data_IF_665631890728
#
_entry.id   IF_665631890728
#
_cell.length_a   1.000
_cell.length_b   1.000
_cell.length_c   1.000
_cell.angle_alpha   90.00
_cell.angle_beta   90.00
_cell.angle_gamma   90.00
#
_symmetry.space_group_name_H-M   'P 1'
#
loop_
_entity.id
_entity.type
_entity.pdbx_description
1 polymer ?
#
# COMPACT_ATOMS: atom_id res chain seq x y z
N UNK A 1 37.71 30.41 81.27
CA UNK A 1 36.58 30.96 81.90
C UNK A 1 36.66 32.80 81.89
N UNK A 2 35.63 32.21 81.18
CA UNK A 2 34.39 33.75 81.51
C UNK A 2 33.11 33.40 81.08
N UNK A 3 32.51 33.25 81.86
CA UNK A 3 30.68 32.71 81.63
C UNK A 3 30.37 34.27 81.29
N UNK A 4 28.77 33.75 80.64
CA UNK A 4 27.76 35.34 80.91
C UNK A 4 26.53 34.01 79.86
N UNK A 5 25.72 34.39 81.24
CA UNK A 5 24.14 33.67 81.17
C UNK A 5 23.17 34.97 81.38
N UNK A 6 22.28 34.03 80.71
CA UNK A 6 20.95 34.84 80.43
C UNK A 6 20.39 36.21 80.26
N UNK A 7 19.44 36.75 79.44
CA UNK A 7 17.89 36.07 79.68
C UNK A 7 17.09 36.21 78.16
N UNK A 8 16.16 35.84 77.95
CA UNK A 8 15.17 35.69 77.37
C UNK A 8 14.60 37.29 76.75
N UNK A 9 13.79 36.79 75.57
CA UNK A 9 12.45 37.80 75.24
C UNK A 9 11.78 37.14 74.22
N UNK A 10 10.85 37.11 74.67
CA UNK A 10 9.67 36.21 73.46
C UNK A 10 9.35 38.10 72.96
N UNK A 11 8.67 37.91 71.48
CA UNK A 11 7.94 38.39 71.01
C UNK A 11 7.24 38.14 69.71
N UNK A 12 5.57 38.23 70.04
CA UNK A 12 4.70 37.56 68.70
C UNK A 12 4.19 38.94 67.91
N UNK A 13 3.85 38.19 66.50
CA UNK A 13 3.12 38.26 65.94
C UNK A 13 3.85 39.12 64.82
N UNK A 14 3.67 39.35 63.01
CA UNK A 14 2.18 39.32 62.54
C UNK A 14 2.73 38.46 61.49
N UNK A 15 1.82 38.17 60.38
CA UNK A 15 1.48 38.20 58.97
C UNK A 15 2.06 37.53 57.49
N UNK A 16 1.95 36.39 57.71
CA UNK A 16 1.07 36.48 55.90
C UNK A 16 2.34 37.05 54.65
N UNK A 17 2.91 35.71 53.89
CA UNK A 17 2.79 35.38 52.76
C UNK A 17 2.77 34.39 52.12
N UNK A 18 1.03 34.07 51.44
CA UNK A 18 1.11 33.60 50.25
C UNK A 18 1.40 32.69 49.33
N UNK A 19 0.38 31.79 49.44
CA UNK A 19 0.74 30.50 48.38
C UNK A 19 1.12 31.11 46.65
N UNK A 20 1.99 31.20 46.24
CA UNK A 20 1.76 30.73 44.81
C UNK A 20 2.38 29.82 44.17
N UNK A 21 1.14 28.99 43.41
CA UNK A 21 1.51 28.27 42.37
C UNK A 21 3.04 28.06 41.02
N UNK A 22 3.47 26.86 41.13
CA UNK A 22 3.97 27.18 39.95
C UNK A 22 3.48 25.50 39.13
N UNK A 23 2.25 25.35 38.76
CA UNK A 23 1.99 24.39 37.83
C UNK A 23 2.30 25.36 36.29
N UNK A 24 3.90 24.66 35.81
CA UNK A 24 4.33 24.42 34.38
C UNK A 24 3.67 23.33 34.00
N UNK A 25 2.43 23.88 33.42
CA UNK A 25 1.75 23.23 32.23
C UNK A 25 3.11 23.55 31.59
N UNK A 26 3.99 22.39 31.02
CA UNK A 26 3.96 22.28 29.61
C UNK A 26 3.13 21.75 28.41
N UNK A 27 2.42 23.28 27.58
CA UNK A 27 2.27 23.23 27.00
C UNK A 27 3.03 22.57 25.63
N UNK A 28 2.75 21.30 25.48
CA UNK A 28 3.13 20.81 23.55
C UNK A 28 2.49 21.40 22.94
N UNK A 29 3.03 22.39 22.37
CA UNK A 29 2.29 22.82 21.36
C UNK A 29 2.63 22.02 20.15
N UNK A 30 1.66 21.54 19.66
CA UNK A 30 1.81 20.50 18.32
C UNK A 30 1.72 21.75 17.12
N UNK A 31 3.24 21.60 16.78
CA UNK A 31 3.30 22.35 15.45
C UNK A 31 2.56 21.66 14.33
N UNK A 32 2.19 22.22 13.46
CA UNK A 32 1.48 21.05 12.36
C UNK A 32 2.41 21.44 11.58
N UNK A 33 2.65 19.85 10.94
CA UNK A 33 3.83 19.56 10.29
C UNK A 33 3.66 20.70 8.88
N UNK A 34 4.75 21.40 8.01
CA UNK A 34 4.93 22.34 7.17
C UNK A 34 4.89 21.35 5.96
N UNK A 35 3.93 21.52 5.15
CA UNK A 35 4.23 21.09 3.52
C UNK A 35 5.29 22.18 2.93
N UNK A 36 6.05 21.01 2.66
CA UNK A 36 7.52 21.05 1.81
C UNK A 36 7.44 20.79 0.32
N UNK A 37 7.54 21.80 -0.67
CA UNK A 37 7.15 21.34 -1.95
C UNK A 37 8.77 21.19 -2.62
N UNK A 38 8.64 20.13 -3.49
CA UNK A 38 9.71 20.23 -4.40
C UNK A 38 9.74 20.83 -5.61
N UNK A 39 10.83 22.12 -5.68
CA UNK A 39 10.24 23.20 -6.11
C UNK A 39 11.06 22.92 -7.98
N UNK A 40 11.46 21.67 -8.00
CA UNK A 40 12.33 21.47 -9.14
C UNK A 40 12.46 20.19 -9.75
N UNK A 41 12.47 19.46 -10.08
CA UNK A 41 12.98 17.82 -10.30
C UNK A 41 14.13 17.58 -10.24
N UNK A 42 14.96 17.02 -9.70
CA UNK A 42 16.38 16.38 -9.01
C UNK A 42 16.92 15.66 -10.76
N UNK A 43 18.12 16.62 -10.74
CA UNK A 43 18.77 16.42 -11.68
C UNK A 43 19.71 15.12 -11.51
N UNK A 44 20.28 13.91 -11.78
CA UNK A 44 21.18 12.52 -11.72
C UNK A 44 21.93 12.59 -10.47
N UNK A 45 22.56 13.51 -10.16
CA UNK A 45 23.76 13.91 -9.17
C UNK A 45 23.33 14.86 -8.28
N UNK A 46 22.39 15.06 -8.18
CA UNK A 46 21.41 15.94 -6.89
C UNK A 46 20.90 15.33 -6.11
N UNK A 47 20.62 14.21 -5.62
CA UNK A 47 19.12 13.50 -5.02
C UNK A 47 18.35 14.29 -3.81
N UNK A 48 17.46 14.52 -3.55
CA UNK A 48 16.45 15.07 -3.15
C UNK A 48 15.82 14.24 -1.88
N UNK A 49 16.05 13.26 -2.08
CA UNK A 49 15.39 12.13 -1.56
C UNK A 49 15.66 11.87 0.21
N UNK A 50 17.00 12.19 0.08
CA UNK A 50 18.22 12.22 2.05
C UNK A 50 18.83 13.37 1.54
N UNK A 51 19.15 14.54 0.86
CA UNK A 51 19.65 15.66 0.97
C UNK A 51 18.67 16.69 0.93
N UNK A 52 19.49 17.82 0.89
CA UNK A 52 18.40 19.24 0.58
C UNK A 52 17.91 19.60 -0.39
N UNK A 53 18.54 18.75 -1.70
CA UNK A 53 18.23 18.96 -2.95
C UNK A 53 17.32 20.45 -3.60
N UNK A 54 16.23 20.29 -4.17
CA UNK A 54 15.48 21.08 -4.73
C UNK A 54 13.86 21.48 -3.48
N UNK A 55 14.40 21.31 -2.37
CA UNK A 55 12.93 21.21 -1.75
C UNK A 55 12.92 23.17 -1.11
N UNK A 56 11.51 23.10 -1.15
CA UNK A 56 11.03 25.12 -0.84
C UNK A 56 11.46 25.70 0.21
N UNK A 57 11.97 24.95 1.17
CA UNK A 57 12.66 25.10 2.51
C UNK A 57 14.09 25.10 2.73
N UNK A 58 14.36 24.53 1.31
CA UNK A 58 16.37 24.20 1.16
C UNK A 58 16.64 23.48 1.96
N UNK A 59 16.23 22.64 2.70
CA UNK A 59 16.51 21.75 3.69
C UNK A 59 16.42 20.54 3.59
N UNK A 60 17.24 19.27 4.06
CA UNK A 60 16.97 17.98 3.80
C UNK A 60 15.67 17.33 4.37
N UNK A 61 15.01 16.68 4.16
CA UNK A 61 13.63 15.58 4.45
C UNK A 61 14.11 15.64 5.99
N UNK A 62 13.09 15.85 7.09
CA UNK A 62 13.40 15.65 8.64
C UNK A 62 11.24 15.45 8.51
N UNK A 63 11.62 14.85 9.63
CA UNK A 63 10.26 14.11 10.44
C UNK A 63 9.23 15.33 10.98
N UNK A 64 9.74 16.44 11.06
CA UNK A 64 8.53 17.54 11.24
C UNK A 64 7.86 17.87 10.14
N UNK A 65 8.17 17.61 8.87
CA UNK A 65 7.53 18.34 7.66
C UNK A 65 6.89 16.69 6.85
N UNK A 66 5.94 17.61 6.14
CA UNK A 66 4.83 16.85 4.85
C UNK A 66 5.67 16.95 3.79
N UNK A 67 5.78 16.14 3.16
CA UNK A 67 6.83 16.20 1.40
C UNK A 67 5.81 15.97 0.18
N UNK A 68 5.84 17.06 -0.50
CA UNK A 68 5.27 17.05 -1.43
C UNK A 68 5.89 16.86 -2.88
N UNK A 69 5.84 15.77 -3.81
CA UNK A 69 6.11 15.92 -5.08
C UNK A 69 4.97 15.99 -6.12
N UNK A 70 5.21 16.91 -7.09
CA UNK A 70 3.68 17.51 -7.69
C UNK A 70 4.46 18.48 -9.21
N UNK A 71 3.60 18.78 -9.89
CA UNK A 71 3.59 19.16 -11.18
C UNK A 71 4.57 18.69 -12.49
N UNK A 72 4.12 17.57 -12.39
CA UNK A 72 5.17 16.35 -13.30
C UNK A 72 6.71 16.70 -12.80
N UNK A 73 7.09 16.65 -11.74
CA UNK A 73 8.10 17.08 -11.27
C UNK A 73 8.83 15.10 -10.03
N UNK A 74 10.30 14.97 -10.52
CA UNK A 74 10.85 13.90 -10.09
C UNK A 74 11.85 13.85 -9.19
N UNK A 75 11.53 13.53 -8.04
CA UNK A 75 12.43 13.26 -7.26
C UNK A 75 13.08 12.09 -7.11
N UNK A 76 14.60 12.36 -6.79
CA UNK A 76 15.73 11.32 -7.10
C UNK A 76 16.22 10.96 -6.21
N UNK A 77 16.42 9.72 -5.50
CA UNK A 77 17.25 8.85 -4.58
C UNK A 77 18.85 8.69 -5.22
N UNK A 78 20.00 9.10 -4.85
CA UNK A 78 21.07 8.89 -4.48
C UNK A 78 21.54 7.37 -5.42
N UNK A 79 23.16 7.43 -5.55
CA UNK A 79 23.18 6.25 -6.25
C UNK A 79 24.61 5.47 -5.44
N UNK A 80 24.65 6.73 -4.89
CA UNK A 80 26.09 5.77 -3.90
C UNK A 80 25.85 4.40 -2.73
N UNK A 81 24.74 4.79 -2.36
CA UNK A 81 24.40 3.41 -1.35
C UNK A 81 23.40 2.56 -1.57
N UNK A 82 23.26 1.62 -1.25
CA UNK A 82 21.78 0.49 -1.15
C UNK A 82 20.69 0.86 -0.94
N UNK A 83 20.43 1.73 -0.73
CA UNK A 83 19.03 2.10 0.39
C UNK A 83 19.13 3.46 0.41
N UNK A 84 17.92 4.11 1.41
CA UNK A 84 17.83 5.02 2.09
C UNK A 84 16.50 5.76 3.00
N UNK A 85 16.64 5.90 3.96
CA UNK A 85 15.28 5.54 4.52
C UNK A 85 14.60 7.64 4.37
N UNK A 86 13.75 7.92 3.56
CA UNK A 86 13.28 8.96 3.81
C UNK A 86 12.62 9.41 4.86
N UNK A 87 13.39 10.92 5.37
CA UNK A 87 13.61 11.26 6.93
C UNK A 87 12.19 12.20 7.16
N UNK A 88 11.72 12.58 5.95
CA UNK A 88 10.64 13.60 5.78
C UNK A 88 9.05 12.21 7.39
N UNK A 89 8.31 13.32 7.50
CA UNK A 89 6.77 12.57 8.06
C UNK A 89 6.20 12.11 7.08
N UNK A 90 5.75 12.56 5.77
CA UNK A 90 5.15 11.99 4.98
C UNK A 90 5.64 12.21 3.38
N UNK A 91 5.65 11.52 2.21
CA UNK A 91 5.69 11.80 0.78
C UNK A 91 4.36 11.56 -0.07
N UNK A 92 4.19 13.08 -0.17
CA UNK A 92 2.84 12.24 -1.55
C UNK A 92 3.46 13.10 -2.87
N UNK A 93 3.05 12.24 -3.38
CA UNK A 93 3.27 12.04 -5.37
C UNK A 93 1.81 12.42 -5.92
N UNK A 94 2.12 13.43 -6.51
CA UNK A 94 1.28 14.00 -7.15
C UNK A 94 -0.10 14.72 -6.26
N UNK A 95 -0.91 15.32 -6.80
CA UNK A 95 -1.84 16.28 -6.63
C UNK A 95 -3.10 16.44 -6.52
N UNK A 96 -3.54 15.19 -7.16
CA UNK A 96 -4.79 14.64 -7.89
C UNK A 96 -5.01 15.39 -9.54
N UNK A 97 -3.97 16.23 -9.91
CA UNK A 97 -4.31 16.68 -11.37
C UNK A 97 -3.00 16.21 -11.90
N UNK A 98 -1.80 16.52 -11.15
CA UNK A 98 -0.66 16.29 -12.13
C UNK A 98 0.53 15.16 -11.33
N UNK A 99 0.53 14.51 -11.71
CA UNK A 99 1.76 13.63 -11.42
C UNK A 99 2.85 14.18 -10.75
N UNK A 100 3.10 13.18 -10.16
CA UNK A 100 4.77 13.34 -8.89
C UNK A 100 5.51 11.82 -9.19
N UNK A 101 6.79 11.69 -9.40
CA UNK A 101 7.80 11.27 -9.21
C UNK A 101 8.83 10.59 -8.35
N UNK A 102 8.71 9.56 -7.85
CA UNK A 102 10.18 8.98 -7.37
C UNK A 102 10.82 7.92 -8.00
N UNK A 103 12.20 8.62 -8.57
CA UNK A 103 12.68 8.14 -9.16
C UNK A 103 13.92 7.48 -8.68
N UNK A 104 13.98 5.97 -7.85
CA UNK A 104 14.90 4.95 -7.50
C UNK A 104 15.90 4.91 -8.31
N UNK A 105 17.14 5.42 -7.61
CA UNK A 105 18.44 5.12 -8.61
C UNK A 105 19.35 4.81 -8.04
N UNK A 106 19.47 3.47 -7.41
CA UNK A 106 20.42 2.20 -6.31
C UNK A 106 19.37 1.04 -6.36
N UNK A 107 20.33 -0.17 -6.49
CA UNK A 107 19.11 -1.10 -5.82
C UNK A 107 19.68 -1.52 -4.30
N UNK A 108 18.73 -2.18 -3.56
CA UNK A 108 18.79 -2.78 -2.32
C UNK A 108 17.19 -1.71 -1.75
N UNK A 109 17.48 -1.26 -0.31
CA UNK A 109 16.09 -0.77 0.29
C UNK A 109 15.60 0.65 0.36
N UNK A 110 14.83 1.00 -0.01
CA UNK A 110 14.12 2.62 0.30
C UNK A 110 13.01 2.36 1.09
N UNK A 111 12.81 3.15 1.93
CA UNK A 111 11.98 3.26 3.41
C UNK A 111 11.06 4.57 3.04
N UNK A 112 9.43 4.44 3.05
CA UNK A 112 9.50 5.64 2.98
C UNK A 112 7.76 5.56 4.05
N UNK A 113 8.25 6.19 5.02
CA UNK A 113 7.10 5.95 6.43
C UNK A 113 5.78 5.43 5.71
N UNK A 114 5.52 6.87 5.28
CA UNK A 114 3.79 7.19 4.90
C UNK A 114 4.36 7.65 3.42
N UNK A 115 4.16 7.27 2.50
CA UNK A 115 4.05 7.49 1.37
C UNK A 115 2.64 7.41 0.70
N UNK A 116 2.12 8.41 0.24
CA UNK A 116 0.95 9.08 -0.39
C UNK A 116 0.62 8.85 -2.15
N UNK A 117 0.25 7.82 -2.61
CA UNK A 117 0.49 8.26 -4.45
C UNK A 117 -1.37 8.62 -4.75
N UNK A 118 -0.95 9.84 -5.09
CA UNK A 118 -1.83 10.86 -5.31
C UNK A 118 -2.28 11.41 -6.82
N UNK A 119 -2.15 10.34 -7.97
CA UNK A 119 -1.53 10.14 -9.14
C UNK A 119 -0.21 10.39 -9.43
N UNK A 120 0.70 9.92 -8.28
CA UNK A 120 2.14 9.56 -8.18
C UNK A 120 2.34 8.29 -9.01
N UNK A 121 3.72 8.50 -8.92
CA UNK A 121 4.63 7.06 -9.34
C UNK A 121 5.67 6.94 -8.95
N UNK A 122 5.93 5.73 -8.32
CA UNK A 122 7.93 5.13 -8.20
C UNK A 122 8.15 4.82 -9.07
N UNK A 123 9.14 4.84 -9.69
CA UNK A 123 9.79 4.37 -10.35
C UNK A 123 11.36 3.51 -10.36
N UNK A 124 11.30 2.34 -10.99
CA UNK A 124 13.26 1.65 -10.63
C UNK A 124 13.83 2.19 -11.62
N UNK A 125 14.90 2.71 -11.86
CA UNK A 125 15.54 3.18 -13.56
C UNK A 125 17.21 2.60 -12.85
N UNK A 126 17.05 1.76 -11.66
CA UNK A 126 18.66 1.04 -12.10
C UNK A 126 19.18 -0.16 -12.92
N UNK A 127 19.74 -0.54 -13.58
CA UNK A 127 19.69 -1.65 -14.63
C UNK A 127 20.26 -2.66 -13.27
N UNK A 128 19.38 -3.80 -13.66
CA UNK A 128 20.25 -5.44 -13.31
C UNK A 128 19.92 -5.71 -11.57
N UNK A 129 19.11 -4.83 -10.71
CA UNK A 129 19.64 -4.93 -9.57
C UNK A 129 17.87 -5.06 -9.06
N UNK A 130 17.39 -5.60 -8.07
CA UNK A 130 16.64 -5.56 -7.45
C UNK A 130 16.22 -4.47 -6.81
N UNK A 131 14.88 -3.36 -6.57
CA UNK A 131 15.07 -2.60 -5.95
C UNK A 131 13.92 -2.65 -4.82
N UNK A 132 13.98 -2.25 -3.82
CA UNK A 132 12.41 -2.89 -2.85
C UNK A 132 12.15 -1.60 -2.37
N UNK A 133 11.15 -1.30 -1.95
CA UNK A 133 10.29 -0.16 -1.59
C UNK A 133 9.55 -0.27 0.16
N UNK A 134 9.83 -0.28 1.19
CA UNK A 134 9.74 -0.27 2.10
C UNK A 134 8.76 0.61 3.13
N UNK A 135 8.26 0.40 3.98
CA UNK A 135 6.83 1.29 4.47
C UNK A 135 5.35 1.08 4.31
N UNK A 136 4.87 2.19 4.42
CA UNK A 136 3.48 2.04 3.83
C UNK A 136 3.26 2.70 2.84
N UNK A 137 1.90 2.31 1.54
CA UNK A 137 1.79 3.08 0.47
C UNK A 137 -0.10 3.48 0.95
N UNK A 138 0.05 4.61 0.55
CA UNK A 138 -1.69 4.85 0.63
C UNK A 138 -2.00 5.33 -1.06
N UNK A 139 -2.82 4.94 -1.59
CA UNK A 139 -3.58 5.15 -2.80
C UNK A 139 -4.47 6.01 -2.54
N UNK A 140 -4.71 7.31 -3.24
CA UNK A 140 -5.80 8.45 -3.73
C UNK A 140 -6.05 8.73 -5.19
N UNK A 141 -7.18 8.32 -5.54
CA UNK A 141 -7.22 7.99 -6.90
C UNK A 141 -6.47 7.00 -8.18
N UNK A 142 -5.38 7.17 -8.39
CA UNK A 142 -4.24 6.52 -8.83
C UNK A 142 -3.11 6.52 -8.33
N UNK A 143 -2.26 5.49 -8.13
CA UNK A 143 -1.07 5.01 -7.58
C UNK A 143 -0.12 4.33 -8.76
N UNK A 144 0.63 4.66 -9.41
CA UNK A 144 1.40 3.37 -10.69
C UNK A 144 3.12 3.41 -9.84
N UNK A 145 3.03 2.11 -10.03
CA UNK A 145 4.45 0.96 -9.68
C UNK A 145 5.02 0.92 -11.47
N UNK A 146 6.69 1.70 -12.20
CA UNK A 146 6.89 1.06 -12.91
C UNK A 146 8.34 1.19 -12.98
N UNK A 147 8.88 -0.35 -12.43
CA UNK A 147 9.92 -0.73 -13.15
C UNK A 147 10.35 0.25 -14.69
N UNK A 148 11.35 0.70 -14.79
CA UNK A 148 11.23 1.25 -16.32
C UNK A 148 11.96 0.71 -17.49
N UNK A 149 11.82 -0.67 -17.39
CA UNK A 149 12.90 -1.36 -18.46
C UNK A 149 12.28 -3.14 -18.32
N UNK A 150 12.23 -3.65 -19.16
CA UNK A 150 11.61 -5.12 -18.79
C UNK A 150 12.63 -5.58 -18.36
N UNK A 151 13.53 -5.59 -17.80
CA UNK A 151 14.69 -6.20 -17.02
C UNK A 151 14.68 -5.67 -15.78
N UNK A 152 13.89 -4.67 -15.13
CA UNK A 152 14.00 -3.99 -13.96
C UNK A 152 13.11 -5.07 -12.73
N UNK A 153 13.32 -4.84 -12.08
CA UNK A 153 12.35 -5.18 -11.10
C UNK A 153 12.29 -4.03 -9.89
N UNK A 154 11.35 -3.86 -9.57
CA UNK A 154 10.73 -3.23 -8.44
C UNK A 154 10.25 -3.93 -7.36
N UNK A 155 10.58 -4.45 -5.96
CA UNK A 155 10.05 -5.02 -4.65
C UNK A 155 9.17 -4.27 -3.67
N UNK A 156 7.81 -4.74 -3.58
CA UNK A 156 6.92 -3.95 -3.07
C UNK A 156 6.94 -4.75 -1.72
N UNK A 157 7.30 -4.43 -0.57
CA UNK A 157 7.36 -4.88 0.94
C UNK A 157 6.96 -3.98 1.53
N UNK A 158 6.28 -2.79 1.15
CA UNK A 158 5.27 -1.52 2.29
C UNK A 158 3.86 -2.28 2.44
N UNK A 159 3.21 -1.92 2.90
CA UNK A 159 1.79 -2.35 3.02
C UNK A 159 0.97 -1.17 2.15
N UNK A 160 0.17 -1.99 1.61
CA UNK A 160 -0.52 -1.04 0.60
C UNK A 160 -2.41 -0.89 0.96
N UNK A 161 -2.71 0.46 1.47
CA UNK A 161 -3.77 1.08 1.60
C UNK A 161 -4.49 1.40 0.89
N UNK A 162 -6.03 2.31 1.25
CA UNK A 162 -6.93 3.55 0.35
C UNK A 162 -7.57 2.97 -0.95
N UNK A 163 -8.63 3.92 -1.17
CA UNK A 163 -9.46 3.65 -2.20
C UNK A 163 -8.93 3.52 -3.92
N UNK A 164 -7.56 4.26 -4.11
CA UNK A 164 -7.15 4.60 -5.10
C UNK A 164 -6.87 3.25 -5.86
N UNK A 165 -6.89 3.08 -7.44
CA UNK A 165 -6.56 2.20 -8.16
C UNK A 165 -5.10 2.13 -8.20
N UNK A 166 -4.07 0.64 -8.08
CA UNK A 166 -2.96 0.42 -8.33
C UNK A 166 -2.70 0.42 -9.90
N UNK A 167 -1.81 1.13 -10.58
CA UNK A 167 -1.50 0.30 -11.75
C UNK A 167 0.22 -0.36 -11.79
N UNK A 168 0.06 -1.05 -12.52
CA UNK A 168 1.19 -1.82 -12.76
C UNK A 168 1.92 -1.70 -14.13
N UNK A 169 3.24 -0.58 -14.34
CA UNK A 169 3.36 -0.85 -16.12
C UNK A 169 5.16 -0.67 -16.12
N UNK A 170 5.57 -1.92 -16.97
CA UNK A 170 6.55 -1.61 -17.45
C UNK A 170 6.80 -2.38 -16.66
N UNK A 171 8.61 -3.26 -17.24
CA UNK A 171 9.37 -3.90 -15.76
C UNK A 171 8.54 -5.37 -15.29
N UNK A 172 9.25 -5.46 -14.46
CA UNK A 172 8.99 -6.43 -13.08
C UNK A 172 8.54 -5.68 -11.56
N UNK A 173 7.18 -5.63 -11.51
CA UNK A 173 6.77 -5.60 -9.93
C UNK A 173 6.62 -6.74 -8.98
N UNK A 174 7.03 -6.83 -7.96
CA UNK A 174 6.91 -8.15 -6.98
C UNK A 174 6.43 -7.61 -6.23
N UNK A 175 5.29 -8.72 -5.55
CA UNK A 175 4.59 -7.77 -4.28
C UNK A 175 4.80 -8.90 -3.38
N UNK A 176 5.72 -8.66 -2.01
CA UNK A 176 5.79 -9.57 -0.67
C UNK A 176 4.98 -9.13 0.02
N UNK A 177 4.25 -8.10 0.63
CA UNK A 177 3.33 -7.59 1.58
C UNK A 177 2.51 -8.39 1.63
N UNK A 178 2.02 -8.75 3.07
CA UNK A 178 0.45 -9.56 2.64
C UNK A 178 -0.79 -8.89 3.67
N UNK A 179 -0.38 -7.44 4.06
CA UNK A 179 -1.14 -6.99 4.56
C UNK A 179 -1.84 -5.87 3.89
N UNK A 180 -2.33 -5.78 3.07
CA UNK A 180 -2.54 -5.19 1.85
C UNK A 180 -4.24 -4.89 1.92
N UNK A 181 -4.66 -3.68 1.92
CA UNK A 181 -6.05 -3.50 2.01
C UNK A 181 -6.88 -2.56 1.23
N UNK A 182 -6.40 -1.76 0.29
CA UNK A 182 -6.67 -1.35 -0.71
C UNK A 182 -7.96 -1.68 -1.82
N UNK A 183 -8.52 -0.98 -1.98
CA UNK A 183 -10.11 -1.56 -2.27
C UNK A 183 -10.12 -1.02 -4.00
N UNK A 184 -9.32 -0.03 -4.84
CA UNK A 184 -9.71 0.49 -5.76
C UNK A 184 -9.02 -0.67 -7.32
N UNK A 185 -8.48 -1.67 -6.53
CA UNK A 185 -8.42 -2.90 -7.43
C UNK A 185 -6.94 -2.40 -8.32
N UNK A 186 -6.91 -3.20 -9.10
CA UNK A 186 -5.34 -3.32 -9.53
C UNK A 186 -5.41 -3.31 -11.55
N UNK A 187 -4.37 -2.74 -11.82
CA UNK A 187 -4.39 -2.49 -13.31
C UNK A 187 -3.09 -2.34 -13.64
N UNK A 188 -2.87 -3.60 -14.44
CA UNK A 188 -1.57 -4.07 -15.41
C UNK A 188 -1.93 -3.77 -17.09
N UNK A 189 -0.89 -2.61 -17.15
CA UNK A 189 -1.05 -2.43 -18.74
C UNK A 189 0.26 -1.74 -19.19
N UNK A 190 0.42 -1.99 -20.55
CA UNK A 190 1.62 -1.66 -21.04
C UNK A 190 1.76 -0.05 -21.75
N UNK A 191 2.04 0.40 -20.81
CA UNK A 191 1.89 1.85 -21.42
C UNK A 191 3.07 2.51 -22.57
N UNK A 192 3.99 1.76 -22.52
CA UNK A 192 5.04 2.33 -23.89
C UNK A 192 4.90 1.64 -24.82
N UNK A 193 3.95 0.53 -25.08
CA UNK A 193 3.59 0.24 -26.24
C UNK A 193 4.68 -1.54 -26.87
N UNK A 194 5.97 -1.11 -25.90
CA UNK A 194 7.26 -1.46 -25.68
C UNK A 194 7.73 -2.49 -25.25
N UNK A 195 7.44 -2.31 -23.72
CA UNK A 195 8.10 -3.20 -22.80
C UNK A 195 6.88 -3.52 -21.88
N UNK A 196 7.03 -5.12 -22.06
CA UNK A 196 5.59 -5.45 -21.28
C UNK A 196 5.62 -5.49 -19.97
N UNK A 197 4.53 -5.28 -19.01
CA UNK A 197 3.94 -5.46 -17.64
C UNK A 197 4.07 -6.87 -16.76
N UNK A 198 4.96 -6.68 -16.07
CA UNK A 198 4.43 -8.25 -15.48
C UNK A 198 4.22 -7.63 -13.85
N UNK A 199 3.47 -8.61 -13.21
CA UNK A 199 3.60 -8.74 -11.77
C UNK A 199 3.55 -10.36 -11.07
N UNK A 200 4.24 -9.68 -10.17
CA UNK A 200 4.55 -11.28 -9.29
C UNK A 200 4.33 -10.84 -7.83
N UNK A 201 3.13 -11.65 -7.63
CA UNK A 201 2.53 -11.73 -6.54
C UNK A 201 3.08 -13.31 -5.48
N UNK A 202 3.74 -12.64 -4.38
CA UNK A 202 4.30 -13.87 -3.62
C UNK A 202 3.90 -13.66 -2.42
N UNK A 203 2.48 -13.11 -1.88
CA UNK A 203 2.09 -13.41 -0.30
C UNK A 203 0.40 -13.37 -0.67
N UNK A 204 0.31 -14.33 0.80
CA UNK A 204 -1.39 -14.35 0.16
C UNK A 204 -1.96 -12.66 0.69
N UNK A 205 -3.30 -12.07 0.38
CA UNK A 205 -3.48 -11.02 0.48
C UNK A 205 -2.76 -9.98 0.02
N UNK A 206 -2.27 -10.35 -0.46
CA UNK A 206 -1.17 -9.20 -1.70
C UNK A 206 -1.94 -8.09 -2.39
N UNK A 207 -3.04 -8.67 -3.24
CA UNK A 207 -3.68 -7.65 -4.27
C UNK A 207 -4.90 -7.01 -3.57
N UNK A 208 -4.72 -7.01 -2.37
CA UNK A 208 -6.15 -6.15 -2.16
C UNK A 208 -7.40 -6.83 -2.11
N UNK A 209 -8.18 -5.77 -2.37
CA UNK A 209 -9.86 -6.62 -1.84
C UNK A 209 -10.46 -5.85 -3.26
N UNK A 210 -10.13 -5.36 -4.53
CA UNK A 210 -10.46 -4.53 -5.38
C UNK A 210 -10.09 -5.72 -6.58
N UNK A 211 -11.22 -5.34 -8.13
CA UNK A 211 -10.92 -5.98 -9.15
C UNK A 211 -9.38 -6.01 -9.51
N UNK A 212 -9.01 -7.18 -10.34
CA UNK A 212 -7.52 -7.09 -11.30
C UNK A 212 -8.03 -7.33 -12.63
N UNK A 213 -7.28 -6.23 -13.29
CA UNK A 213 -7.39 -6.18 -15.20
C UNK A 213 -6.53 -5.69 -15.51
N UNK A 214 -6.19 -7.21 -16.57
CA UNK A 214 -5.04 -7.39 -17.67
C UNK A 214 -5.17 -6.59 -19.23
N UNK A 215 -4.44 -5.64 -19.23
CA UNK A 215 -4.41 -5.59 -21.06
C UNK A 215 -3.30 -6.13 -21.56
N UNK A 216 -3.53 -6.27 -22.87
CA UNK A 216 -2.27 -6.88 -23.69
C UNK A 216 -0.92 -6.35 -23.22
N UNK A 217 0.11 -7.22 -23.91
CA UNK A 217 1.15 -7.14 -22.94
C UNK A 217 1.76 -6.59 -21.87
N UNK A 218 0.77 -7.38 -20.90
CA UNK A 218 0.78 -8.26 -19.87
C UNK A 218 0.90 -9.31 -18.82
N UNK A 219 1.79 -10.04 -18.07
CA UNK A 219 1.49 -10.58 -17.39
C UNK A 219 1.04 -10.68 -15.87
N UNK A 220 0.77 -11.87 -15.07
CA UNK A 220 0.41 -11.47 -13.78
C UNK A 220 0.78 -12.93 -13.30
N UNK A 221 1.23 -13.19 -12.34
CA UNK A 221 1.85 -14.55 -11.44
C UNK A 221 1.34 -14.75 -10.17
N UNK A 222 0.65 -15.74 -9.80
CA UNK A 222 0.13 -15.68 -8.57
C UNK A 222 0.75 -17.50 -7.81
N UNK A 223 2.27 -16.67 -6.96
CA UNK A 223 2.36 -18.04 -6.03
C UNK A 223 2.82 -17.17 -4.75
N UNK A 224 3.81 -18.33 -4.16
CA UNK A 224 4.92 -18.30 -3.03
C UNK A 224 3.68 -17.50 -2.25
N UNK A 225 2.66 -17.83 -2.15
CA UNK A 225 1.64 -18.09 -0.71
C UNK A 225 1.60 -19.26 0.27
N UNK A 226 1.12 -19.26 0.85
CA UNK A 226 0.81 -20.94 1.84
C UNK A 226 -0.92 -21.00 2.12
N UNK A 227 -1.76 -19.90 1.53
CA UNK A 227 -3.06 -20.58 1.52
C UNK A 227 -4.38 -20.35 0.15
N UNK A 228 -3.21 -19.71 -0.76
CA UNK A 228 -3.50 -19.45 -1.89
C UNK A 228 -5.01 -18.53 -2.10
N UNK A 229 -4.57 -17.43 -1.29
CA UNK A 229 -5.88 -16.38 -1.29
C UNK A 229 -5.24 -14.67 -1.68
N UNK A 230 -4.92 -15.49 -2.76
CA UNK A 230 -4.03 -13.97 -3.67
C UNK A 230 -4.75 -12.98 -4.08
N UNK A 231 -5.79 -13.37 -4.74
CA UNK A 231 -6.96 -12.54 -5.03
C UNK A 231 -8.13 -12.30 -3.87
N UNK A 232 -8.63 -11.60 -3.39
CA UNK A 232 -9.84 -11.35 -2.60
C UNK A 232 -11.00 -12.35 -3.28
N UNK A 233 -12.03 -12.80 -2.38
CA UNK A 233 -12.78 -13.51 -2.85
C UNK A 233 -14.15 -13.05 -3.47
N UNK A 234 -14.40 -11.34 -2.92
CA UNK A 234 -15.05 -10.63 -3.83
C UNK A 234 -14.66 -10.11 -5.17
N UNK A 235 -13.38 -10.22 -5.25
CA UNK A 235 -12.58 -9.37 -6.54
C UNK A 235 -13.08 -10.53 -7.46
N UNK A 236 -12.82 -9.85 -8.97
CA UNK A 236 -13.42 -10.17 -10.20
C UNK A 236 -11.37 -10.43 -10.42
N UNK A 237 -11.21 -11.18 -12.01
CA UNK A 237 -10.15 -11.51 -13.09
C UNK A 237 -10.62 -11.07 -13.84
N UNK A 238 -10.20 -9.76 -14.18
CA UNK A 238 -10.69 -9.39 -15.96
C UNK A 238 -9.52 -9.14 -16.76
N UNK A 239 -9.64 -10.26 -18.00
CA UNK A 239 -8.57 -10.54 -18.90
C UNK A 239 -9.31 -10.05 -19.92
N UNK A 240 -8.77 -8.71 -20.02
CA UNK A 240 -9.14 -8.03 -21.82
C UNK A 240 -8.99 -8.51 -22.72
N UNK A 241 -9.59 -8.34 -24.24
CA UNK A 241 -9.10 -8.79 -25.19
C UNK A 241 -7.99 -8.69 -25.86
N UNK A 242 -7.04 -10.23 -26.69
CA UNK A 242 -5.95 -9.50 -26.93
C UNK A 242 -4.94 -9.96 -26.21
N UNK A 243 -4.92 -10.65 -24.96
CA UNK A 243 -3.80 -11.10 -24.26
C UNK A 243 -3.16 -12.48 -24.75
N UNK A 244 -2.41 -12.63 -24.69
CA UNK A 244 -1.52 -13.86 -24.85
C UNK A 244 -1.48 -15.36 -24.42
N UNK A 245 -1.38 -16.37 -24.91
CA UNK A 245 -1.49 -17.61 -23.94
C UNK A 245 -0.39 -17.44 -22.82
N UNK A 246 -0.80 -17.90 -21.20
CA UNK A 246 -0.10 -17.58 -21.05
C UNK A 246 0.15 -16.42 -19.84
N UNK A 247 -0.74 -14.95 -19.95
CA UNK A 247 -0.57 -14.10 -19.53
C UNK A 247 -0.75 -14.50 -18.24
N UNK A 248 -1.49 -15.42 -17.72
CA UNK A 248 -1.54 -15.75 -16.45
C UNK A 248 -0.95 -17.12 -15.71
N UNK A 249 0.13 -17.36 -14.76
CA UNK A 249 0.60 -18.52 -14.23
C UNK A 249 0.23 -18.16 -12.94
N UNK A 250 -0.82 -19.62 -12.21
CA UNK A 250 -1.35 -19.66 -11.55
C UNK A 250 -0.33 -20.74 -10.70
N UNK A 251 0.93 -19.98 -10.17
CA UNK A 251 1.73 -21.04 -9.85
C UNK A 251 1.77 -21.40 -7.97
N UNK A 252 0.84 -22.60 -8.12
CA UNK A 252 0.43 -22.81 -6.77
C UNK A 252 -0.53 -23.45 -6.68
N UNK A 253 -0.77 -24.97 -5.85
CA UNK A 253 -1.46 -25.88 -6.02
C UNK A 253 -3.18 -25.55 -5.21
N UNK A 254 -4.19 -26.02 -5.14
CA UNK A 254 -5.62 -25.73 -4.95
C UNK A 254 -5.76 -24.45 -5.37
N UNK A 255 -6.99 -23.91 -5.06
CA UNK A 255 -7.61 -23.03 -5.42
C UNK A 255 -7.81 -21.33 -4.52
N UNK A 256 -7.91 -20.66 -5.59
CA UNK A 256 -8.21 -19.20 -4.88
C UNK A 256 -9.84 -18.54 -5.41
N UNK A 257 -9.91 -18.22 -4.25
CA UNK A 257 -11.94 -18.22 -4.58
C UNK A 257 -12.12 -16.44 -5.11
N UNK A 258 -12.65 -16.55 -6.29
CA UNK A 258 -13.06 -15.42 -6.72
C UNK A 258 -14.86 -15.22 -6.93
N UNK A 259 -15.11 -13.96 -7.19
CA UNK A 259 -16.60 -13.70 -7.66
C UNK A 259 -16.98 -14.30 -8.84
N UNK A 260 -15.57 -13.55 -9.78
CA UNK A 260 -15.96 -13.72 -10.87
C UNK A 260 -14.30 -13.83 -11.84
N UNK A 261 -14.75 -14.69 -13.36
CA UNK A 261 -13.04 -14.24 -14.04
C UNK A 261 -14.51 -13.86 -15.35
N UNK A 262 -13.44 -12.79 -15.67
CA UNK A 262 -13.98 -12.42 -16.84
C UNK A 262 -12.62 -12.65 -18.01
N UNK A 263 -13.23 -13.31 -19.42
CA UNK A 263 -12.03 -13.15 -20.45
C UNK A 263 -12.58 -13.21 -21.91
N UNK A 264 -11.74 -11.99 -22.19
CA UNK A 264 -12.45 -12.24 -23.87
C UNK A 264 -13.61 -11.24 -24.27
N UNK A 265 -14.39 -10.49 -22.70
CA UNK A 265 -15.54 -9.89 -22.79
C UNK A 265 -16.35 -10.59 -22.21
N UNK A 266 -16.41 -12.06 -22.10
CA UNK A 266 -17.44 -12.83 -21.41
C UNK A 266 -17.12 -13.03 -20.06
N UNK A 267 -18.16 -12.79 -19.00
CA UNK A 267 -17.70 -12.96 -17.85
C UNK A 267 -18.42 -14.25 -17.06
N UNK A 268 -18.01 -14.91 -16.80
CA UNK A 268 -17.79 -16.32 -15.73
C UNK A 268 -18.20 -16.00 -14.69
N UNK A 269 -19.38 -16.72 -14.21
CA UNK A 269 -19.57 -16.83 -12.62
C UNK A 269 -20.34 -18.11 -12.66
N UNK A 270 -20.18 -18.83 -13.26
CA UNK A 270 -20.90 -20.31 -13.24
C UNK A 270 -19.81 -21.06 -12.12
N UNK A 271 -20.44 -22.05 -10.90
CA UNK A 271 -19.77 -22.63 -9.93
C UNK A 271 -18.74 -23.50 -10.40
N UNK A 272 -17.47 -23.56 -10.23
CA UNK A 272 -16.29 -24.49 -10.72
C UNK A 272 -15.24 -24.09 -10.80
N UNK A 273 -13.99 -24.52 -11.30
CA UNK A 273 -12.70 -24.32 -11.26
C UNK A 273 -12.11 -23.79 -12.71
N UNK A 274 -11.61 -22.80 -12.89
CA UNK A 274 -11.08 -21.88 -13.90
C UNK A 274 -9.22 -22.37 -13.88
N UNK A 275 -8.61 -22.80 -15.44
CA UNK A 275 -6.90 -23.39 -14.95
C UNK A 275 -7.12 -23.12 -16.45
N UNK A 276 -5.77 -23.41 -16.29
CA UNK A 276 -4.83 -23.74 -18.11
C UNK A 276 -5.71 -25.27 -18.77
N UNK A 277 -5.27 -24.83 -19.72
CA UNK A 277 -5.46 -26.27 -21.07
C UNK A 277 -5.21 -27.61 -20.05
N UNK A 278 -5.16 -28.60 -19.83
CA UNK A 278 -5.18 -29.59 -19.57
C UNK A 278 -4.65 -29.77 -18.45
N UNK A 279 -5.70 -28.86 -17.13
CA UNK A 279 -5.29 -28.46 -15.51
C UNK A 279 -6.52 -29.60 -14.84
N UNK A 280 -6.99 -30.20 -15.59
CA UNK A 280 -8.61 -30.86 -14.93
C UNK A 280 -9.37 -29.87 -14.55
N UNK A 281 -9.25 -28.88 -14.66
CA UNK A 281 -10.40 -27.51 -14.12
C UNK A 281 -11.63 -27.92 -15.22
N UNK A 282 -12.88 -27.35 -14.58
CA UNK A 282 -14.03 -27.07 -15.38
C UNK A 282 -14.43 -26.52 -16.51
N UNK A 283 -13.24 -25.35 -15.90
CA UNK A 283 -12.93 -24.48 -17.48
C UNK A 283 -12.13 -24.45 -18.03
N UNK A 284 -11.47 -24.61 -19.18
CA UNK A 284 -10.02 -24.58 -19.16
C UNK A 284 -10.06 -23.26 -20.40
N UNK A 285 -8.76 -22.86 -19.92
CA UNK A 285 -8.15 -21.64 -21.07
C UNK A 285 -6.83 -21.50 -21.18
N UNK A 286 -6.63 -20.80 -22.52
CA UNK A 286 -5.27 -20.64 -23.19
C UNK A 286 -4.41 -19.86 -22.41
N UNK A 287 -5.14 -18.57 -21.96
CA UNK A 287 -4.73 -17.32 -21.28
C UNK A 287 -4.04 -18.11 -19.58
N UNK A 288 -4.52 -19.08 -19.23
CA UNK A 288 -3.88 -19.13 -17.99
C UNK A 288 -2.73 -20.38 -18.03
N UNK A 289 -1.44 -20.31 -17.06
CA UNK A 289 -0.86 -21.46 -16.85
C UNK A 289 -0.32 -21.96 -15.45
N UNK A 290 0.09 -23.33 -14.82
CA UNK A 290 -0.20 -23.19 -13.96
C UNK A 290 -0.81 -24.37 -13.51
N UNK A 291 -0.72 -25.07 -12.29
CA UNK A 291 -0.85 -25.92 -11.59
C UNK A 291 -2.46 -25.50 -10.48
N UNK A 292 -2.36 -24.47 -10.34
CA UNK A 292 -3.56 -23.72 -9.94
C UNK A 292 -5.21 -23.50 -10.34
N UNK A 293 -5.92 -22.96 -9.86
CA UNK A 293 -7.44 -23.10 -9.93
C UNK A 293 -7.40 -22.08 -9.22
N UNK A 294 -8.11 -20.74 -10.14
CA UNK A 294 -9.49 -19.81 -9.94
C UNK A 294 -10.45 -20.82 -9.36
N UNK A 295 -11.37 -20.46 -8.24
CA UNK A 295 -12.65 -21.30 -8.00
C UNK A 295 -13.63 -20.19 -7.79
N UNK A 296 -14.89 -20.50 -8.65
CA UNK A 296 -16.03 -19.69 -8.26
C UNK A 296 -17.06 -20.36 -7.37
N UNK A 297 -17.01 -20.16 -6.29
CA UNK A 297 -18.11 -20.97 -5.39
C UNK A 297 -19.18 -20.26 -4.92
N UNK A 298 -20.70 -20.69 -4.26
CA UNK A 298 -21.79 -20.26 -3.43
C UNK A 298 -20.78 -19.49 -2.70
N UNK A 299 -20.87 -17.98 -3.19
CA UNK A 299 -20.78 -17.01 -1.94
C UNK A 299 -21.31 -17.12 -1.28
N UNK A 300 -21.13 -17.55 0.39
CA UNK A 300 -22.07 -17.19 1.25
C UNK A 300 -23.02 -16.22 1.21
N UNK A 301 -24.12 -16.20 0.91
CA UNK A 301 -25.06 -15.15 1.02
C UNK A 301 -25.06 -14.06 2.31
N UNK A 302 -24.98 -13.22 2.57
CA UNK A 302 -24.80 -12.33 4.15
C UNK A 302 -26.03 -12.33 4.59
N UNK A 303 -27.22 -12.63 4.09
CA UNK A 303 -28.33 -13.15 4.24
C UNK A 303 -28.98 -14.39 4.68
N UNK A 304 -28.17 -15.33 4.70
CA UNK A 304 -27.94 -17.03 4.99
C UNK A 304 -27.76 -16.76 6.52
N UNK A 305 -26.77 -15.98 7.31
CA UNK A 305 -26.33 -15.83 8.49
C UNK A 305 -27.33 -14.85 9.01
N UNK A 306 -28.08 -13.59 8.90
CA UNK A 306 -28.87 -12.74 9.12
C UNK A 306 -30.00 -13.26 9.33
N UNK A 307 -30.46 -14.22 8.13
CA UNK A 307 -32.05 -15.37 8.36
C UNK A 307 -32.02 -16.20 9.52
N UNK A 308 -30.93 -16.82 9.80
CA UNK A 308 -30.72 -17.75 10.84
C UNK A 308 -30.58 -16.83 12.44
N UNK A 309 -30.00 -16.48 12.43
CA UNK A 309 -30.22 -15.09 13.65
C UNK A 309 -31.84 -14.27 13.67
N UNK A 310 -32.27 -14.30 12.58
CA UNK A 310 -33.43 -13.33 12.85
C UNK A 310 -34.62 -14.41 12.78
N UNK A 311 -34.58 -15.33 12.33
CA UNK A 311 -35.32 -17.21 12.79
C UNK A 311 -34.94 -17.31 14.28
N UNK A 312 -34.02 -17.26 14.81
CA UNK A 312 -33.66 -17.68 15.88
C UNK A 312 -34.51 -16.34 17.37
N UNK A 313 -34.51 -15.48 16.77
CA UNK A 313 -34.67 -14.33 17.64
C UNK A 313 -36.45 -14.79 17.41
N UNK A 314 -36.71 -14.55 16.52
CA UNK A 314 -38.16 -14.85 16.69
C UNK A 314 -38.96 -15.69 16.84
N UNK A 315 -38.43 -16.97 17.10
CA UNK A 315 -38.62 -18.20 17.86
C UNK A 315 -38.18 -18.30 19.29
N UNK A 316 -37.75 -17.48 19.80
CA UNK A 316 -37.22 -16.90 21.06
C UNK A 316 -38.36 -16.10 21.80
N UNK A 317 -38.71 -15.59 20.96
CA UNK A 317 -39.93 -14.30 21.36
C UNK A 317 -41.46 -14.92 21.00
N UNK A 318 -41.14 -15.50 20.61
CA UNK A 318 -42.67 -17.08 20.39
C UNK A 318 -42.86 -17.76 21.26
N UNK A 319 -41.89 -18.14 22.16
CA UNK A 319 -41.66 -19.44 22.74
C UNK A 319 -41.83 -18.47 24.09
N UNK A 320 -41.30 -17.47 24.46
CA UNK A 320 -41.52 -16.96 25.50
C UNK A 320 -43.58 -15.91 25.75
N UNK A 321 -43.63 -15.90 24.51
CA UNK A 321 -45.30 -15.43 24.43
C UNK A 321 -45.89 -16.48 24.95
N UNK A 322 -45.84 -17.73 25.36
CA UNK A 322 -46.90 -19.03 25.22
C UNK A 322 -47.05 -19.40 26.92
N UNK A 323 -45.73 -18.76 27.31
CA UNK A 323 -45.60 -19.19 29.29
C UNK A 323 -46.03 -17.80 29.96
N UNK A 324 -46.83 -17.11 29.63
CA UNK A 324 -47.25 -15.95 30.44
C UNK A 324 -49.05 -15.69 30.20
#
# INVERSE_FOLDING_TARGET
MKIYLHHPVISIARSGVVAAAFLLSWFATTVEAATVTLSASDTNDAPGFHTAGNWSDGLAPSSGNDYVVAGNRTLRTGTDASGYVFAGKSLTLGDGTNSGELALRSGGTFTVDDLVLHYGRVANYTSSVTTTLAGNVTLIGFGTFTPSAATRVLNISASIRGAGVLRIENGITIITSSNNTWSGGTLLRNSSGTTPASLDVRADGALGTGNVTLQPGTTLKLGGGTTHQYLHENASLILTTGLSAGSVDLSFVGSNLVTSVRIEGITWTETGTYGAIGSGADHEFGVFTGTGYLRIGAIPEPSTSAAILGGLLLLATCAGRRHR
#
